data_IF_110105821841
#
_entry.id   IF_110105821841
#
_cell.length_a   1.000
_cell.length_b   1.000
_cell.length_c   1.000
_cell.angle_alpha   90.00
_cell.angle_beta   90.00
_cell.angle_gamma   90.00
#
_symmetry.space_group_name_H-M   'P 1'
#
loop_
_entity.id
_entity.type
_entity.pdbx_description
1 polymer ?
#
# COMPACT_ATOMS: atom_id res chain seq x y z
N UNK A 1 27.56 53.96 19.89
CA UNK A 1 27.54 53.38 21.29
C UNK A 1 27.09 51.58 20.77
N UNK A 2 28.09 51.19 21.54
CA UNK A 2 28.03 49.49 20.57
C UNK A 2 27.85 48.61 21.94
N UNK A 3 26.78 47.78 21.49
CA UNK A 3 26.97 46.87 22.78
C UNK A 3 26.62 45.34 22.08
N UNK A 4 27.65 44.83 22.17
CA UNK A 4 28.31 43.53 21.79
C UNK A 4 27.55 42.77 23.04
N UNK A 5 26.65 41.69 22.68
CA UNK A 5 26.12 40.53 23.75
C UNK A 5 26.94 39.42 23.26
N UNK A 6 27.65 38.89 24.59
CA UNK A 6 28.18 37.44 24.19
C UNK A 6 27.31 36.67 24.45
N UNK A 7 27.13 35.63 23.56
CA UNK A 7 26.15 34.66 23.78
C UNK A 7 27.44 33.27 24.43
N UNK A 8 27.14 33.00 25.57
CA UNK A 8 27.35 31.49 26.42
C UNK A 8 27.42 30.67 26.16
N UNK A 9 28.07 29.40 24.90
CA UNK A 9 27.86 28.20 24.95
C UNK A 9 27.47 27.01 25.98
N UNK A 10 26.64 26.64 26.09
CA UNK A 10 25.98 25.69 27.41
C UNK A 10 26.15 24.23 26.25
N UNK A 11 27.83 23.51 26.61
CA UNK A 11 27.60 22.31 26.40
C UNK A 11 27.45 20.90 27.18
N UNK A 12 25.71 20.55 27.24
CA UNK A 12 25.82 19.38 28.23
C UNK A 12 26.49 17.72 27.19
N UNK A 13 26.88 17.79 28.14
CA UNK A 13 27.40 16.23 28.37
C UNK A 13 26.59 14.98 28.33
N UNK A 14 25.87 14.34 28.06
CA UNK A 14 25.28 13.56 28.36
C UNK A 14 26.25 12.11 29.23
N UNK A 15 25.67 11.20 29.91
CA UNK A 15 26.75 10.15 30.04
C UNK A 15 26.05 9.01 29.42
N UNK A 16 27.36 8.24 29.47
CA UNK A 16 26.91 6.65 28.58
C UNK A 16 26.84 5.50 29.29
N UNK A 17 25.48 5.03 29.24
CA UNK A 17 25.56 4.09 30.75
C UNK A 17 25.53 2.81 29.49
N UNK A 18 26.76 1.94 30.31
CA UNK A 18 27.12 0.82 29.55
C UNK A 18 26.23 -0.41 30.38
N UNK A 19 25.26 -1.02 29.31
CA UNK A 19 24.41 -2.39 30.19
C UNK A 19 25.21 -3.30 29.64
N UNK A 20 25.90 -4.26 30.92
CA UNK A 20 26.51 -5.47 30.21
C UNK A 20 25.51 -6.76 29.94
N UNK A 21 25.70 -7.16 28.75
CA UNK A 21 24.97 -8.76 28.26
C UNK A 21 25.23 -9.96 29.38
N UNK A 22 24.60 -10.59 30.16
CA UNK A 22 24.36 -11.67 30.53
C UNK A 22 23.84 -12.61 29.97
N UNK A 23 24.69 -13.95 29.48
CA UNK A 23 23.91 -14.55 28.29
C UNK A 23 23.68 -15.87 30.14
N UNK A 24 22.49 -16.25 30.09
CA UNK A 24 22.67 -17.84 30.35
C UNK A 24 22.17 -18.82 29.56
N UNK A 25 23.16 -19.90 29.73
CA UNK A 25 22.27 -21.15 29.10
C UNK A 25 21.99 -22.18 30.19
N UNK A 26 20.87 -22.79 29.31
CA UNK A 26 20.45 -23.69 30.25
C UNK A 26 20.20 -25.25 29.11
N UNK A 27 20.99 -26.17 29.44
CA UNK A 27 20.63 -27.03 28.36
C UNK A 27 20.24 -28.67 29.58
N UNK A 28 19.35 -29.32 29.64
CA UNK A 28 19.38 -30.83 29.65
C UNK A 28 17.69 -30.74 29.25
N UNK A 29 17.36 -32.23 28.67
CA UNK A 29 17.98 -33.09 28.42
C UNK A 29 17.12 -34.76 29.02
N UNK A 30 15.81 -34.88 28.45
CA UNK A 30 15.42 -36.33 28.66
C UNK A 30 14.95 -37.11 27.75
N UNK A 31 14.89 -38.45 27.05
CA UNK A 31 14.84 -39.46 26.63
C UNK A 31 13.31 -40.03 26.68
N UNK A 32 12.94 -40.77 25.84
CA UNK A 32 11.79 -41.40 25.71
C UNK A 32 11.86 -42.75 27.05
N UNK A 33 10.53 -43.33 26.90
CA UNK A 33 10.27 -44.72 27.54
C UNK A 33 8.82 -44.83 26.56
N UNK A 34 9.35 -46.18 26.00
CA UNK A 34 8.38 -46.98 25.24
C UNK A 34 8.06 -47.70 26.74
N UNK A 35 6.61 -48.42 26.40
CA UNK A 35 6.10 -49.96 27.06
C UNK A 35 5.16 -50.07 26.32
N UNK A 36 4.92 -51.35 26.14
CA UNK A 36 4.25 -52.24 25.18
C UNK A 36 2.46 -52.68 25.88
N UNK A 37 1.79 -53.20 24.74
CA UNK A 37 1.17 -54.50 25.02
C UNK A 37 -0.37 -54.20 25.05
N UNK A 38 -1.12 -54.55 24.50
CA UNK A 38 -3.03 -54.82 25.11
C UNK A 38 -3.61 -55.08 23.48
N UNK A 39 -3.54 -56.33 22.70
CA UNK A 39 -4.20 -56.52 22.04
C UNK A 39 -5.90 -56.70 22.39
N UNK A 40 -6.83 -56.25 21.88
CA UNK A 40 -7.97 -57.09 21.48
C UNK A 40 -8.91 -56.29 20.14
N UNK A 41 -9.35 -56.92 19.33
CA UNK A 41 -10.30 -56.74 18.41
C UNK A 41 -11.67 -57.86 19.31
N UNK A 42 -13.01 -58.25 18.59
CA UNK A 42 -13.41 -57.01 17.29
C UNK A 42 -15.27 -57.13 17.84
N UNK A 43 -16.08 -56.06 17.85
CA UNK A 43 -17.30 -56.01 17.21
C UNK A 43 -18.03 -55.15 16.65
N UNK A 44 -18.26 -55.83 15.33
CA UNK A 44 -19.23 -55.25 14.31
C UNK A 44 -20.56 -54.71 14.78
N UNK A 45 -20.98 -53.69 14.19
CA UNK A 45 -22.27 -52.73 14.48
C UNK A 45 -22.70 -51.35 13.75
N UNK A 46 -23.58 -50.91 12.73
CA UNK A 46 -24.10 -50.04 12.65
C UNK A 46 -23.88 -48.80 11.69
N UNK A 47 -23.38 -49.06 10.46
CA UNK A 47 -23.87 -47.82 9.80
C UNK A 47 -24.93 -46.97 9.17
N UNK A 48 -24.49 -45.75 9.96
CA UNK A 48 -25.11 -45.00 9.45
C UNK A 48 -24.39 -43.83 8.65
N UNK A 49 -25.38 -43.06 7.49
CA UNK A 49 -24.68 -42.08 6.59
C UNK A 49 -24.40 -41.13 7.20
N UNK A 50 -22.96 -40.31 6.60
CA UNK A 50 -22.16 -39.62 6.87
C UNK A 50 -23.29 -38.52 6.36
N UNK A 51 -23.34 -37.14 6.57
CA UNK A 51 -23.95 -35.92 5.65
C UNK A 51 -23.23 -35.57 5.14
N UNK A 52 -23.15 -35.24 3.27
CA UNK A 52 -22.71 -34.80 2.60
C UNK A 52 -21.92 -33.44 2.52
N UNK A 53 -20.34 -33.10 2.96
CA UNK A 53 -19.84 -31.78 3.04
C UNK A 53 -20.24 -31.40 1.92
N UNK A 54 -20.67 -30.57 1.57
CA UNK A 54 -20.78 -29.77 0.51
C UNK A 54 -19.34 -28.81 0.49
N UNK A 55 -18.70 -29.45 -0.69
CA UNK A 55 -17.31 -28.60 -0.71
C UNK A 55 -17.72 -26.93 -0.81
N UNK A 56 -16.99 -26.36 -0.27
CA UNK A 56 -16.39 -25.06 -0.47
C UNK A 56 -16.07 -24.70 -1.64
N UNK A 57 -16.47 -23.82 -2.97
CA UNK A 57 -16.00 -23.67 -4.19
C UNK A 57 -13.82 -23.06 -3.63
N UNK A 58 -13.29 -23.86 -4.25
CA UNK A 58 -11.78 -23.92 -3.24
C UNK A 58 -11.41 -22.49 -4.37
N UNK A 59 -10.82 -21.64 -3.85
CA UNK A 59 -10.42 -20.23 -4.62
C UNK A 59 -9.47 -20.39 -5.35
N UNK A 60 -9.72 -20.32 -6.65
CA UNK A 60 -8.79 -20.30 -7.58
C UNK A 60 -7.54 -19.72 -7.09
N UNK A 61 -6.31 -20.48 -7.83
CA UNK A 61 -4.76 -20.06 -6.81
C UNK A 61 -5.01 -18.70 -7.91
N UNK A 62 -4.57 -17.56 -6.82
CA UNK A 62 -3.91 -16.37 -6.98
C UNK A 62 -3.24 -16.39 -7.86
N UNK A 63 -2.67 -16.02 -9.23
CA UNK A 63 -1.13 -16.05 -9.73
C UNK A 63 -0.65 -15.17 -9.43
N UNK A 64 0.85 -15.32 -9.15
CA UNK A 64 1.48 -14.87 -8.91
C UNK A 64 1.47 -13.25 -9.52
N UNK A 65 1.72 -12.38 -8.99
CA UNK A 65 1.98 -10.56 -9.15
C UNK A 65 2.89 -10.28 -10.29
N UNK A 66 2.32 -9.80 -11.55
CA UNK A 66 2.90 -9.44 -12.32
C UNK A 66 4.41 -8.47 -11.80
N UNK A 67 5.73 -8.91 -12.45
CA UNK A 67 6.58 -8.22 -12.22
C UNK A 67 7.48 -7.91 -13.35
N UNK A 68 8.56 -6.70 -13.87
CA UNK A 68 9.15 -6.44 -14.75
C UNK A 68 10.85 -5.98 -14.38
N UNK A 69 11.90 -6.18 -14.69
CA UNK A 69 13.12 -6.13 -14.44
C UNK A 69 13.55 -4.87 -14.89
N UNK A 70 12.71 -3.94 -15.44
CA UNK A 70 13.09 -2.62 -15.68
C UNK A 70 11.29 -1.64 -15.72
N UNK A 71 11.57 -0.52 -15.43
CA UNK A 71 10.02 0.62 -16.24
C UNK A 71 10.43 0.68 -17.45
N UNK A 72 8.64 1.03 -17.60
CA UNK A 72 8.34 1.11 -19.24
C UNK A 72 9.07 1.97 -19.82
N UNK A 73 9.04 1.36 -20.84
CA UNK A 73 10.22 2.56 -22.38
C UNK A 73 8.43 4.16 -22.53
N UNK A 74 9.13 4.95 -22.42
CA UNK A 74 7.85 6.09 -22.70
C UNK A 74 7.22 5.41 -23.89
N UNK A 75 5.54 5.47 -23.82
CA UNK A 75 4.45 4.95 -24.74
C UNK A 75 3.39 6.14 -25.05
N UNK A 76 3.15 6.84 -24.39
CA UNK A 76 2.36 7.84 -24.03
C UNK A 76 3.36 9.28 -24.63
N UNK A 77 1.98 10.14 -25.54
CA UNK A 77 2.33 11.50 -25.68
C UNK A 77 2.07 12.41 -24.49
N UNK A 78 2.87 12.70 -23.97
CA UNK A 78 2.99 14.07 -23.22
C UNK A 78 2.15 14.94 -23.26
N UNK A 79 1.75 15.40 -24.58
CA UNK A 79 0.84 16.17 -25.00
C UNK A 79 -0.19 16.25 -25.52
N UNK A 80 -1.21 15.27 -24.97
CA UNK A 80 -2.05 14.26 -25.58
C UNK A 80 -2.47 14.24 -23.40
N UNK A 81 -3.77 14.45 -23.90
CA UNK A 81 -4.94 14.18 -22.42
C UNK A 81 -5.13 12.36 -21.87
N UNK A 82 -5.23 12.63 -20.55
CA UNK A 82 -5.44 11.00 -20.63
C UNK A 82 -6.20 11.01 -19.06
N UNK A 83 -7.21 10.34 -18.75
CA UNK A 83 -7.86 10.03 -17.66
C UNK A 83 -8.25 7.98 -17.22
N UNK A 84 -8.10 8.21 -16.30
CA UNK A 84 -8.42 6.94 -15.65
C UNK A 84 -9.61 6.62 -15.07
N UNK A 85 -10.40 6.05 -15.53
CA UNK A 85 -11.65 5.74 -14.91
C UNK A 85 -11.40 4.03 -14.14
N UNK A 86 -11.30 4.30 -12.95
CA UNK A 86 -11.29 3.26 -12.07
C UNK A 86 -12.46 2.91 -11.15
N UNK A 87 -12.43 1.78 -11.36
CA UNK A 87 -13.77 0.45 -10.91
C UNK A 87 -13.22 0.35 -9.41
N UNK A 88 -14.20 0.40 -8.43
CA UNK A 88 -13.78 -0.28 -7.29
C UNK A 88 -14.83 -0.94 -6.75
N UNK A 89 -14.56 -1.95 -5.29
CA UNK A 89 -15.89 -2.85 -4.85
C UNK A 89 -16.57 -1.21 -4.32
N UNK A 90 -16.31 -0.18 -4.02
CA UNK A 90 -17.38 0.91 -3.38
C UNK A 90 -17.44 1.72 -4.10
N UNK A 91 -17.56 1.70 -5.84
CA UNK A 91 -17.92 2.74 -6.89
C UNK A 91 -17.14 3.10 -7.76
N UNK A 92 -17.16 3.91 -8.89
CA UNK A 92 -16.33 4.17 -9.48
C UNK A 92 -15.78 5.79 -9.61
N UNK A 93 -14.64 5.87 -10.08
CA UNK A 93 -14.00 7.60 -9.62
C UNK A 93 -13.29 7.67 -11.21
N UNK A 94 -13.17 8.87 -11.04
CA UNK A 94 -12.18 9.12 -12.87
C UNK A 94 -10.92 9.81 -12.30
N UNK A 95 -10.08 9.89 -12.61
CA UNK A 95 -8.80 10.56 -12.35
C UNK A 95 -8.14 11.34 -13.79
N UNK A 96 -8.11 12.76 -13.85
CA UNK A 96 -6.84 13.08 -14.47
C UNK A 96 -5.87 12.82 -14.58
N UNK A 97 -5.33 12.60 -15.47
CA UNK A 97 -4.01 12.42 -15.39
C UNK A 97 -2.77 13.48 -16.17
N UNK A 98 -1.72 13.69 -15.23
CA UNK A 98 -1.25 15.35 -15.60
C UNK A 98 0.66 14.68 -16.15
N UNK A 99 -0.02 14.35 -17.81
CA UNK A 99 1.00 13.35 -18.68
C UNK A 99 2.02 14.34 -18.91
N UNK A 100 1.82 15.93 -18.99
CA UNK A 100 2.82 16.72 -19.35
C UNK A 100 3.66 17.29 -18.46
N UNK A 101 3.27 17.52 -16.57
CA UNK A 101 4.24 17.85 -15.66
C UNK A 101 4.89 16.35 -15.18
N UNK A 102 4.23 15.06 -15.58
CA UNK A 102 4.80 14.06 -14.50
C UNK A 102 4.92 12.75 -15.71
N UNK A 103 5.50 12.88 -16.78
CA UNK A 103 5.31 11.88 -17.88
C UNK A 103 5.69 10.55 -17.47
N UNK A 104 6.60 10.60 -16.93
CA UNK A 104 7.16 9.11 -16.82
C UNK A 104 6.51 8.44 -15.64
N UNK A 105 5.94 9.00 -14.71
CA UNK A 105 5.02 8.44 -13.86
C UNK A 105 3.56 8.55 -14.25
N UNK A 106 3.10 9.00 -14.94
CA UNK A 106 1.71 8.93 -15.80
C UNK A 106 1.81 7.98 -17.12
N UNK A 107 3.14 7.32 -17.56
CA UNK A 107 3.43 6.48 -18.37
C UNK A 107 3.71 5.30 -17.81
N UNK A 108 4.57 5.20 -16.38
CA UNK A 108 3.92 3.91 -16.01
C UNK A 108 2.91 3.75 -14.83
N UNK A 109 2.21 4.50 -14.23
CA UNK A 109 0.66 4.18 -14.14
C UNK A 109 -0.44 3.58 -15.68
N UNK A 110 -0.51 4.09 -16.83
CA UNK A 110 -0.89 3.83 -17.86
C UNK A 110 -0.27 2.43 -18.24
N UNK A 111 1.22 1.76 -18.25
CA UNK A 111 1.00 1.18 -18.63
C UNK A 111 0.99 -0.03 -17.61
N UNK A 112 0.74 -0.02 -16.24
CA UNK A 112 0.69 -0.79 -15.08
C UNK A 112 -0.82 -1.28 -15.39
N UNK A 113 -1.78 0.01 -15.51
CA UNK A 113 -3.60 -0.12 -15.80
C UNK A 113 -3.89 -0.97 -16.95
N UNK A 114 -3.09 -0.74 -18.32
CA UNK A 114 -3.39 -2.02 -19.83
C UNK A 114 -2.65 -3.19 -19.27
N UNK A 115 -1.79 -3.40 -18.67
CA UNK A 115 -1.79 -4.44 -18.20
C UNK A 115 -2.48 -5.31 -17.21
N UNK A 116 -3.43 -4.82 -16.83
CA UNK A 116 -4.05 -5.56 -15.44
C UNK A 116 -3.55 -5.26 -14.55
N UNK A 117 -2.24 -4.93 -14.20
CA UNK A 117 -1.49 -4.54 -13.13
C UNK A 117 -2.16 -4.48 -11.34
N UNK A 118 -3.56 -3.67 -11.27
CA UNK A 118 -4.38 -2.75 -10.67
C UNK A 118 -5.27 -3.78 -9.99
N UNK A 119 -5.82 -4.95 -10.95
CA UNK A 119 -6.67 -5.15 -10.90
C UNK A 119 -7.20 -6.81 -9.48
N UNK A 120 -7.76 -6.13 -8.79
CA UNK A 120 -8.40 -6.55 -7.62
C UNK A 120 -7.29 -6.22 -6.41
N UNK A 121 -6.26 -5.34 -6.52
CA UNK A 121 -5.50 -4.70 -5.99
C UNK A 121 -6.35 -3.97 -4.73
N UNK A 122 -6.08 -4.00 -3.49
CA UNK A 122 -6.61 -3.66 -2.23
C UNK A 122 -6.21 -2.15 -1.89
N UNK A 123 -6.75 -1.18 -1.29
CA UNK A 123 -6.49 -0.29 -0.14
C UNK A 123 -6.44 -0.94 0.72
N UNK A 124 -4.82 -0.97 0.93
CA UNK A 124 -4.43 -1.73 2.11
C UNK A 124 -3.86 -0.54 3.12
N UNK A 125 -4.04 0.55 3.11
CA UNK A 125 -4.01 1.57 4.19
C UNK A 125 -5.15 2.85 4.15
N UNK A 126 -5.56 3.27 4.98
CA UNK A 126 -6.95 3.94 4.76
C UNK A 126 -6.78 5.01 6.38
N UNK A 127 -6.60 6.93 6.07
CA UNK A 127 -6.46 7.39 6.93
C UNK A 127 -7.58 8.51 6.28
N UNK A 128 -8.36 8.81 6.52
CA UNK A 128 -9.77 9.44 6.38
C UNK A 128 -9.37 10.43 6.39
N UNK A 129 -9.00 11.28 6.80
CA UNK A 129 -8.19 13.03 7.27
C UNK A 129 -7.67 13.10 6.38
N UNK A 130 -6.36 12.04 5.74
CA UNK A 130 -5.35 12.26 4.89
C UNK A 130 -5.30 11.38 3.77
N UNK A 131 -5.13 10.14 3.55
CA UNK A 131 -5.53 9.45 2.38
C UNK A 131 -5.16 8.68 2.12
N UNK A 132 -5.74 7.58 1.37
CA UNK A 132 -6.44 6.42 1.36
C UNK A 132 -5.22 5.88 0.07
N UNK A 133 -4.18 4.91 0.12
CA UNK A 133 -3.39 4.00 -0.04
C UNK A 133 -4.00 3.00 -0.79
N UNK A 134 -2.93 2.34 -2.29
CA UNK A 134 -2.84 1.18 -3.00
C UNK A 134 -2.00 1.42 -4.00
N UNK A 135 -2.20 0.28 -5.00
CA UNK A 135 -0.89 -0.54 -5.92
C UNK A 135 0.15 -0.83 -5.58
N UNK A 136 -0.47 -1.79 -4.43
CA UNK A 136 0.75 -3.11 -3.71
C UNK A 136 -0.47 -4.17 -4.14
N UNK A 137 0.18 -4.83 -5.30
CA UNK A 137 -0.33 -6.24 -5.45
C UNK A 137 -0.04 -6.96 -4.56
N UNK A 138 0.67 -7.17 -3.45
CA UNK A 138 0.48 -7.96 -2.12
C UNK A 138 -0.47 -7.01 -0.93
N UNK A 139 -0.97 -6.25 -1.44
CA UNK A 139 -1.44 -5.61 0.03
C UNK A 139 -0.70 -5.54 1.19
N UNK A 140 0.43 -5.23 1.35
CA UNK A 140 1.43 -5.65 2.59
C UNK A 140 2.25 -4.43 3.01
N UNK A 141 2.07 -3.09 1.73
CA UNK A 141 2.60 -1.83 1.96
C UNK A 141 3.89 -2.11 1.35
N UNK A 142 4.74 -3.33 0.84
CA UNK A 142 5.72 -3.49 0.34
C UNK A 142 5.73 -4.12 -1.43
N UNK A 143 4.78 -4.39 -1.72
CA UNK A 143 4.71 -5.07 -3.48
C UNK A 143 4.88 -4.07 -4.07
N UNK A 144 5.41 -4.17 -5.50
CA UNK A 144 5.70 -3.20 -6.54
C UNK A 144 5.64 -4.10 -7.51
N UNK A 145 5.92 -3.10 -8.91
CA UNK A 145 5.95 -3.40 -9.64
C UNK A 145 7.91 -4.59 -10.31
N UNK A 146 8.36 -4.45 -9.49
CA UNK A 146 9.73 -5.13 -9.65
C UNK A 146 10.99 -4.35 -9.97
N UNK A 147 10.46 -3.41 -10.36
CA UNK A 147 11.42 -1.90 -10.55
C UNK A 147 10.92 -0.47 -9.61
N UNK A 148 11.91 0.16 -9.62
CA UNK A 148 12.19 1.64 -9.49
C UNK A 148 12.07 2.43 -10.18
N UNK A 149 11.72 4.15 -10.60
CA UNK A 149 12.27 4.91 -11.14
C UNK A 149 11.92 6.34 -10.88
N UNK A 150 12.70 7.62 -11.00
CA UNK A 150 12.87 8.36 -10.37
C UNK A 150 11.95 9.37 -10.40
N UNK A 151 11.69 10.39 -9.11
CA UNK A 151 10.81 11.81 -8.92
C UNK A 151 10.43 12.11 -9.34
N UNK A 152 9.32 12.66 -9.86
CA UNK A 152 8.85 13.90 -10.46
C UNK A 152 8.18 15.21 -9.78
N UNK A 153 9.24 16.09 -9.11
CA UNK A 153 8.50 16.54 -7.69
C UNK A 153 8.27 18.03 -8.87
N UNK A 154 8.83 18.55 -10.29
CA UNK A 154 8.56 19.76 -10.31
C UNK A 154 7.15 19.41 -11.12
N UNK A 155 5.94 20.15 -10.15
CA UNK A 155 4.63 20.36 -10.62
C UNK A 155 4.35 21.84 -10.15
N UNK A 156 3.02 22.35 -10.71
CA UNK A 156 2.02 23.41 -10.11
C UNK A 156 1.19 23.24 -9.34
N UNK A 157 0.72 21.45 -9.14
CA UNK A 157 0.17 21.58 -7.97
C UNK A 157 0.41 21.46 -6.42
N UNK A 158 -0.82 21.15 -5.52
CA UNK A 158 0.02 21.46 -4.03
C UNK A 158 -0.76 19.77 -3.93
N UNK A 159 -0.82 19.39 -2.51
CA UNK A 159 -1.64 18.14 -2.18
C UNK A 159 -2.64 19.05 -1.23
N UNK A 160 -3.72 18.04 -2.14
CA UNK A 160 -5.17 18.75 -1.37
C UNK A 160 -5.99 17.82 -1.96
N UNK A 161 -7.08 17.69 -1.32
CA UNK A 161 -8.09 16.54 -1.61
C UNK A 161 -8.32 16.14 -2.62
N UNK A 162 -8.72 15.24 -3.38
CA UNK A 162 -8.81 14.62 -4.90
C UNK A 162 -7.63 14.37 -5.92
N UNK A 163 -5.81 14.90 -5.11
CA UNK A 163 -4.97 14.56 -5.20
C UNK A 163 -4.42 13.71 -5.43
N UNK A 164 -3.67 12.87 -6.45
CA UNK A 164 -2.95 11.27 -6.61
C UNK A 164 -1.82 11.74 -6.80
N UNK A 165 -1.27 11.46 -5.93
CA UNK A 165 0.51 11.19 -5.63
C UNK A 165 0.81 9.45 -5.68
N UNK A 166 2.33 9.56 -6.22
CA UNK A 166 2.98 8.25 -6.06
C UNK A 166 3.14 7.71 -4.80
N UNK A 167 3.33 6.84 -3.73
CA UNK A 167 3.88 6.55 -2.94
C UNK A 167 5.64 5.75 -2.98
N UNK A 168 6.01 6.50 -2.32
CA UNK A 168 7.56 5.90 -2.36
C UNK A 168 8.53 5.50 -1.05
N UNK A 169 9.35 4.83 -0.89
CA UNK A 169 10.05 4.65 0.16
C UNK A 169 11.80 5.28 0.66
N UNK A 170 11.75 6.64 0.10
CA UNK A 170 12.48 7.75 -0.21
C UNK A 170 12.81 8.13 -1.84
N UNK A 171 13.80 8.84 -2.10
CA UNK A 171 13.63 9.83 -3.14
C UNK A 171 14.05 8.76 -4.26
N UNK A 172 13.39 8.86 -5.35
CA UNK A 172 13.43 7.73 -6.54
C UNK A 172 13.26 6.46 -6.51
N UNK A 173 12.27 6.30 -5.52
CA UNK A 173 11.90 4.78 -5.80
C UNK A 173 10.46 4.89 -5.63
N UNK A 174 9.65 5.40 -6.15
CA UNK A 174 8.45 5.07 -7.08
C UNK A 174 8.12 3.71 -7.48
N UNK A 175 7.04 3.04 -7.58
CA UNK A 175 6.97 1.70 -8.18
C UNK A 175 5.52 1.83 -8.85
N UNK A 176 4.63 1.10 -8.37
CA UNK A 176 3.58 0.73 -8.27
C UNK A 176 2.38 1.75 -7.05
N UNK A 177 2.98 1.40 -6.36
CA UNK A 177 2.19 2.08 -5.17
C UNK A 177 1.64 3.57 -4.80
N UNK A 178 0.61 4.19 -4.78
CA UNK A 178 -0.20 5.38 -5.33
C UNK A 178 -1.05 5.92 -4.20
N UNK A 179 -0.91 6.93 -3.87
CA UNK A 179 -2.40 7.74 -2.40
C UNK A 179 -3.16 8.51 -3.44
N UNK A 180 -4.31 8.40 -2.87
CA UNK A 180 -4.96 9.94 -3.27
C UNK A 180 -5.70 10.37 -1.82
N UNK A 181 -5.55 11.67 -1.70
CA UNK A 181 -5.59 12.53 -0.64
C UNK A 181 -7.38 12.34 -0.26
N UNK A 182 -7.59 12.16 0.54
CA UNK A 182 -8.58 11.95 0.73
C UNK A 182 -9.15 13.13 2.05
N UNK A 183 -8.31 13.85 2.66
CA UNK A 183 -8.99 15.03 3.82
C UNK A 183 -7.94 15.73 3.70
N UNK A 184 -7.90 16.93 4.82
CA UNK A 184 -7.48 18.60 4.63
C UNK A 184 -6.04 17.88 4.97
N UNK A 185 -6.22 17.07 5.98
CA UNK A 185 -4.81 16.56 6.37
C UNK A 185 -3.29 16.18 5.36
N UNK A 186 -4.14 15.77 4.53
CA UNK A 186 -3.08 15.84 3.01
C UNK A 186 -2.31 17.33 2.92
N UNK A 187 -2.91 18.58 2.97
CA UNK A 187 -2.31 19.49 2.89
C UNK A 187 -0.66 19.21 3.62
N UNK A 188 -0.92 18.96 4.71
CA UNK A 188 0.61 19.15 5.58
C UNK A 188 1.94 18.14 4.62
N UNK A 189 2.02 17.62 3.96
CA UNK A 189 2.45 17.75 3.00
C UNK A 189 3.11 18.38 1.78
N UNK A 190 2.78 20.03 1.87
CA UNK A 190 2.89 21.02 1.09
C UNK A 190 4.38 21.48 1.98
N UNK A 191 4.25 21.13 2.84
CA UNK A 191 5.46 21.88 3.75
C UNK A 191 7.11 20.84 3.38
N UNK A 192 7.10 19.42 2.88
CA UNK A 192 8.20 18.95 2.40
C UNK A 192 7.49 17.70 1.11
N UNK A 193 7.06 18.64 -0.43
CA UNK A 193 6.74 18.14 -1.50
C UNK A 193 7.51 17.08 -2.04
N UNK A 194 7.39 15.90 -1.50
CA UNK A 194 8.38 14.37 -1.60
C UNK A 194 7.77 13.53 -2.23
N UNK A 195 6.74 13.50 -3.19
CA UNK A 195 5.77 12.62 -3.86
C UNK A 195 5.79 13.35 -5.24
N UNK A 196 5.78 12.27 -5.67
CA UNK A 196 5.16 12.65 -7.46
C UNK A 196 3.75 12.71 -7.68
N UNK A 197 3.40 14.38 -8.15
CA UNK A 197 1.68 14.57 -8.09
C UNK A 197 1.45 14.00 -9.58
N UNK A 198 0.44 13.12 -9.90
CA UNK A 198 0.53 12.61 -11.53
C UNK A 198 -0.93 12.85 -11.94
N UNK A 199 -1.83 13.43 -11.12
CA UNK A 199 -3.32 13.34 -11.16
C UNK A 199 -4.33 14.02 -10.39
N UNK A 200 -5.71 14.39 -10.53
CA UNK A 200 -6.32 14.34 -9.82
C UNK A 200 -7.71 13.44 -10.31
N UNK A 201 -8.26 13.34 -8.96
CA UNK A 201 -9.68 12.57 -9.19
C UNK A 201 -10.85 13.84 -9.22
N UNK A 202 -11.74 13.69 -10.64
CA UNK A 202 -12.76 14.84 -11.03
C UNK A 202 -13.69 15.01 -9.66
N UNK A 203 -14.28 15.86 -10.02
CA UNK A 203 -15.15 16.44 -8.83
C UNK A 203 -16.09 15.08 -8.58
N UNK A 204 -16.89 14.61 -9.49
CA UNK A 204 -17.91 13.31 -9.20
C UNK A 204 -17.43 12.28 -8.97
N UNK A 205 -16.14 11.98 -8.56
CA UNK A 205 -15.63 11.20 -8.63
C UNK A 205 -15.50 11.04 -6.68
N UNK A 206 -15.04 12.24 -6.07
CA UNK A 206 -14.89 12.27 -4.75
C UNK A 206 -15.75 11.66 -3.75
N UNK A 207 -16.92 11.66 -4.51
CA UNK A 207 -18.18 10.71 -3.20
C UNK A 207 -17.62 9.36 -3.40
N UNK A 208 -17.01 8.79 -4.52
CA UNK A 208 -16.40 7.47 -4.38
C UNK A 208 -15.29 7.08 -3.44
N UNK A 209 -14.31 8.32 -3.35
CA UNK A 209 -13.22 8.73 -2.42
C UNK A 209 -13.45 8.34 -1.11
N UNK A 210 -14.65 9.34 -1.25
CA UNK A 210 -15.35 9.68 0.40
C UNK A 210 -15.66 8.37 0.94
N UNK A 211 -16.45 7.10 0.41
CA UNK A 211 -17.18 5.94 0.73
C UNK A 211 -15.75 5.05 1.15
N UNK A 212 -14.40 5.08 0.53
CA UNK A 212 -13.32 4.34 0.29
C UNK A 212 -12.70 4.92 2.02
N UNK A 213 -12.70 6.34 1.96
CA UNK A 213 -12.12 7.06 2.93
C UNK A 213 -13.38 6.45 4.54
N UNK A 214 -14.23 6.13 4.31
CA UNK A 214 -14.75 5.71 5.42
C UNK A 214 -14.81 4.59 6.12
N UNK A 215 -14.37 3.44 5.49
CA UNK A 215 -14.14 2.11 5.66
C UNK A 215 -13.69 1.90 6.75
N UNK A 216 -13.67 1.30 7.88
CA UNK A 216 -13.47 1.31 9.45
C UNK A 216 -12.27 0.51 9.42
N UNK A 217 -11.36 1.07 10.19
CA UNK A 217 -10.01 0.74 9.94
C UNK A 217 -9.58 0.28 11.36
N UNK A 218 -8.63 -0.40 11.52
CA UNK A 218 -7.89 -1.26 13.14
C UNK A 218 -6.35 -0.93 13.20
N UNK A 219 -5.54 -1.27 13.89
CA UNK A 219 -4.16 -1.04 14.27
C UNK A 219 -3.56 -1.71 12.64
N UNK A 220 -2.88 -1.27 12.08
CA UNK A 220 -1.83 -1.41 10.65
C UNK A 220 -0.45 -1.94 10.68
N UNK A 221 0.08 -1.48 12.45
CA UNK A 221 1.49 -1.37 12.79
C UNK A 221 2.60 -0.03 12.58
N UNK A 222 1.08 0.73 12.57
CA UNK A 222 1.58 2.47 12.67
C UNK A 222 0.85 3.12 14.37
N UNK A 223 1.32 4.14 14.53
CA UNK A 223 0.63 4.58 15.69
C UNK A 223 -0.58 4.98 15.51
N UNK A 224 -1.61 4.73 14.68
CA UNK A 224 -2.51 4.81 14.46
C UNK A 224 -3.38 4.55 13.72
N UNK A 225 -4.53 3.98 13.75
CA UNK A 225 -5.65 2.60 12.77
C UNK A 225 -5.72 3.57 11.63
N UNK A 226 -5.16 1.98 10.46
CA UNK A 226 -4.91 2.43 9.07
C UNK A 226 -4.94 1.12 8.18
N UNK A 227 -5.15 0.64 8.95
CA UNK A 227 -5.53 -0.96 8.31
C UNK A 227 -7.10 -1.11 7.89
N UNK A 228 -7.64 -1.06 6.67
CA UNK A 228 -8.99 -1.34 6.58
C UNK A 228 -9.40 -2.59 7.12
N UNK A 229 -10.81 -2.57 7.75
CA UNK A 229 -11.42 -4.14 8.75
C UNK A 229 -12.12 -5.29 7.49
N UNK A 230 -12.39 -4.11 6.64
CA UNK A 230 -12.89 -4.75 5.03
C UNK A 230 -11.64 -4.57 4.00
N UNK A 231 -12.17 -5.61 2.85
CA UNK A 231 -11.35 -5.53 1.76
C UNK A 231 -11.98 -4.70 0.82
N UNK A 232 -11.14 -3.55 0.73
CA UNK A 232 -11.81 -2.77 -1.01
C UNK A 232 -10.40 -2.83 -1.50
N UNK A 233 -11.38 -3.12 -2.44
CA UNK A 233 -10.23 -3.44 -3.94
C UNK A 233 -10.39 -2.62 -5.80
N UNK A 234 -9.50 -2.06 -6.09
CA UNK A 234 -9.38 -1.67 -7.45
C UNK A 234 -9.81 -2.86 -8.42
N UNK A 235 -11.37 -2.75 -9.00
CA UNK A 235 -11.44 -4.21 -10.00
C UNK A 235 -10.84 -4.00 -11.33
N UNK A 236 -11.40 -2.54 -11.80
CA UNK A 236 -10.21 -2.47 -13.18
C UNK A 236 -10.09 -0.96 -13.54
N UNK A 237 -9.13 -0.48 -14.13
CA UNK A 237 -8.71 0.68 -14.71
C UNK A 237 -8.77 0.29 -15.83
N UNK A 238 -9.73 1.55 -16.71
CA UNK A 238 -9.63 1.65 -18.19
C UNK A 238 -9.01 3.62 -18.50
N UNK A 239 -7.33 3.38 -19.16
CA UNK A 239 -7.24 4.53 -19.71
C UNK A 239 -8.29 4.90 -20.82
N UNK A 240 -8.10 6.45 -20.89
CA UNK A 240 -9.03 6.91 -22.00
C UNK A 240 -7.75 8.09 -22.59
N UNK A 241 -7.63 8.06 -23.95
CA UNK A 241 -6.82 9.00 -24.08
C UNK A 241 -8.00 10.24 -25.16
N UNK A 242 -7.99 11.80 -24.86
CA UNK A 242 -8.47 12.37 -25.95
C UNK A 242 -7.51 13.50 -26.41
#
# INVERSE_FOLDING_TARGET
MNLHFNMLKSTKLLPVTLIALTLIASACGNKPTESAGGTATPKSGATAPAPTSAASPAASPTAAPKQWSKAPDMTIDPNKTYQAEVTTSKGTFTIDLFAKEAPKTVNNFVFLSKEGFYNNVTFHRIIKTFMIQTGDPLGTGRGGPGYKFADELKTSHTYEPGIVAMANSGPNTNGSQFFICSGEDCANLNKKPDYSIFGKVTAEGMATISKIAETPVEMGGESSPSKPKEKVTINAIVIKEK
#
